data_IF_569310829404
#
_entry.id   IF_569310829404
#
_cell.length_a   1.000
_cell.length_b   1.000
_cell.length_c   1.000
_cell.angle_alpha   90.00
_cell.angle_beta   90.00
_cell.angle_gamma   90.00
#
_symmetry.space_group_name_H-M   'P 1'
#
loop_
_entity.id
_entity.type
_entity.pdbx_description
1 polymer ?
#
# COMPACT_ATOMS: atom_id res chain seq x y z
N UNK A 1 0.30 -11.45 9.64
CA UNK A 1 0.63 -12.36 8.45
C UNK A 1 0.33 -11.37 6.86
N UNK A 2 -0.73 -11.94 6.69
CA UNK A 2 -0.96 -11.46 5.30
C UNK A 2 -0.99 -10.19 4.98
N UNK A 3 -1.35 -8.71 6.06
CA UNK A 3 -1.01 -7.51 5.61
C UNK A 3 0.49 -7.27 5.90
N UNK A 4 1.34 -7.83 6.58
CA UNK A 4 2.91 -7.27 6.50
C UNK A 4 3.28 -8.51 5.21
N UNK A 5 2.87 -9.53 4.60
CA UNK A 5 3.27 -9.92 3.02
C UNK A 5 2.50 -9.17 2.01
N UNK A 6 1.41 -8.27 2.27
CA UNK A 6 1.16 -7.54 1.28
C UNK A 6 1.55 -6.24 1.41
N UNK A 7 1.60 -5.31 2.72
CA UNK A 7 2.66 -4.34 3.07
C UNK A 7 3.99 -4.56 2.41
N UNK A 8 4.81 -5.45 2.92
CA UNK A 8 6.40 -5.62 1.82
C UNK A 8 6.42 -6.14 0.44
N UNK A 9 4.99 -6.33 -0.32
CA UNK A 9 4.72 -6.51 -1.85
C UNK A 9 4.88 -4.37 -2.08
N UNK A 10 4.36 -4.51 -1.58
CA UNK A 10 3.86 -2.64 -2.03
C UNK A 10 5.08 -1.98 -2.08
N UNK A 11 5.69 -2.24 -0.88
CA UNK A 11 7.25 -1.54 -0.23
C UNK A 11 8.54 -1.78 -1.86
N UNK A 12 8.09 -3.54 -1.92
CA UNK A 12 8.81 -3.71 -2.96
C UNK A 12 8.71 -3.11 -4.20
N UNK A 13 7.86 -2.90 -4.57
CA UNK A 13 7.04 -2.17 -6.04
C UNK A 13 7.50 -1.12 -5.73
N UNK A 14 7.68 0.02 -4.64
CA UNK A 14 8.09 1.15 -4.97
C UNK A 14 9.79 1.45 -5.11
N UNK A 15 10.61 0.29 -4.98
CA UNK A 15 11.82 0.13 -5.10
C UNK A 15 12.20 -0.03 -6.60
N UNK A 16 10.77 -0.11 -7.98
CA UNK A 16 11.09 -0.48 -9.04
C UNK A 16 10.62 1.18 -9.96
N UNK A 17 10.44 1.71 -9.28
CA UNK A 17 9.68 2.69 -9.74
C UNK A 17 10.65 3.98 -9.26
N UNK A 18 11.44 4.88 -10.30
CA UNK A 18 12.06 6.41 -10.09
C UNK A 18 11.09 7.50 -9.19
N UNK A 19 9.63 7.51 -9.12
CA UNK A 19 8.71 8.52 -9.06
C UNK A 19 8.76 8.15 -7.02
N UNK A 20 8.93 6.86 -6.63
CA UNK A 20 9.32 6.98 -5.16
C UNK A 20 10.01 7.38 -4.61
N UNK A 21 11.09 7.77 -5.17
CA UNK A 21 12.80 8.47 -4.48
C UNK A 21 12.21 9.28 -4.17
N UNK A 22 11.21 10.06 -4.34
CA UNK A 22 10.75 11.67 -3.77
C UNK A 22 10.03 11.66 -2.08
N UNK A 23 9.76 10.50 -1.88
CA UNK A 23 9.12 10.01 -0.58
C UNK A 23 10.23 9.54 0.25
N UNK A 24 9.69 9.40 1.91
CA UNK A 24 10.23 9.53 2.89
C UNK A 24 10.14 7.45 2.94
N UNK A 25 11.45 6.97 3.27
CA UNK A 25 11.16 5.27 3.48
C UNK A 25 10.40 5.06 4.32
N UNK A 26 9.81 6.24 5.43
CA UNK A 26 8.84 6.18 6.60
C UNK A 26 7.57 6.63 5.68
N UNK A 27 7.26 7.32 5.07
CA UNK A 27 6.10 7.78 4.34
C UNK A 27 5.69 6.48 3.39
N UNK A 28 6.17 5.95 2.76
CA UNK A 28 6.49 4.28 1.97
C UNK A 28 5.75 3.50 2.55
N UNK A 29 6.58 3.12 3.89
CA UNK A 29 6.29 2.21 4.61
C UNK A 29 4.96 2.57 5.58
N UNK A 30 4.38 3.51 5.79
CA UNK A 30 2.68 3.51 6.21
C UNK A 30 1.93 3.74 5.49
N UNK A 31 2.20 4.24 4.15
CA UNK A 31 1.39 4.29 2.69
C UNK A 31 0.69 2.77 2.09
N UNK A 32 2.11 1.92 2.38
CA UNK A 32 2.27 0.66 2.07
C UNK A 32 0.58 -0.18 3.24
N UNK A 33 0.98 0.20 4.40
CA UNK A 33 0.44 -0.32 5.45
C UNK A 33 -1.29 0.17 5.13
N UNK A 34 -1.36 1.26 4.42
CA UNK A 34 -2.68 1.73 4.69
C UNK A 34 -3.28 0.96 3.62
N UNK A 35 -2.88 0.89 2.49
CA UNK A 35 -3.05 0.20 0.80
C UNK A 35 -3.11 -1.00 0.65
N UNK A 36 -2.27 -1.93 2.17
CA UNK A 36 -2.58 -2.58 2.68
C UNK A 36 -3.84 -3.66 3.26
N UNK A 37 -4.39 -2.48 4.20
CA UNK A 37 -4.97 -2.68 5.29
C UNK A 37 -6.44 -2.26 3.94
N UNK A 38 -6.32 -1.65 3.55
CA UNK A 38 -7.50 -1.29 2.62
C UNK A 38 -7.48 -2.42 1.18
N UNK A 39 -6.85 -3.43 0.86
CA UNK A 39 -6.97 -4.26 -0.32
C UNK A 39 -7.67 -5.53 0.90
N UNK A 40 -7.27 -5.79 1.94
CA UNK A 40 -7.71 -6.79 2.53
C UNK A 40 -8.96 -6.41 3.57
N UNK A 41 -9.43 -5.44 3.88
CA UNK A 41 -10.51 -5.06 4.29
C UNK A 41 -11.01 -3.71 4.00
N UNK A 42 -12.17 -3.47 2.79
CA UNK A 42 -12.24 -2.48 2.16
C UNK A 42 -12.95 -1.68 2.84
N UNK A 43 -14.01 -2.63 3.78
CA UNK A 43 -15.31 -2.30 4.64
C UNK A 43 -14.58 -1.53 5.63
N UNK A 44 -13.30 -1.36 6.13
CA UNK A 44 -12.85 -0.86 7.38
C UNK A 44 -11.89 0.38 6.84
N UNK A 45 -11.91 1.68 7.91
CA UNK A 45 -10.78 2.53 7.83
C UNK A 45 -9.44 1.98 7.91
N UNK A 46 -9.10 2.25 6.83
CA UNK A 46 -7.34 1.84 6.62
C UNK A 46 -6.49 2.49 7.68
N UNK A 47 -6.82 3.49 7.86
CA UNK A 47 -5.90 4.32 8.42
C UNK A 47 -6.63 4.77 9.85
N UNK A 48 -6.22 4.08 11.32
CA UNK A 48 -6.77 4.23 12.70
C UNK A 48 -6.06 5.15 13.61
N UNK A 49 -6.26 6.21 14.66
CA UNK A 49 -5.67 6.47 15.52
C UNK A 49 -4.65 5.92 16.05
N UNK A 50 -4.34 4.73 16.45
CA UNK A 50 -2.93 3.88 16.48
C UNK A 50 -2.10 4.26 15.62
N UNK A 51 -2.30 4.37 14.80
CA UNK A 51 -1.48 4.31 13.33
C UNK A 51 -1.22 5.59 13.51
N UNK A 52 -1.91 6.44 13.72
CA UNK A 52 -1.57 7.89 13.80
C UNK A 52 -0.44 8.80 14.44
N UNK A 53 -0.39 7.96 15.73
CA UNK A 53 0.14 7.94 17.03
C UNK A 53 0.87 7.77 16.78
N UNK A 54 1.85 6.05 16.16
CA UNK A 54 3.02 6.06 15.92
C UNK A 54 3.95 6.26 15.03
N UNK A 55 3.18 6.72 13.98
CA UNK A 55 3.55 7.16 12.72
C UNK A 55 3.83 8.62 12.36
N UNK A 56 2.90 9.02 13.16
CA UNK A 56 2.38 10.78 13.34
C UNK A 56 2.32 11.40 11.72
N UNK A 57 1.86 10.46 11.00
CA UNK A 57 1.41 10.66 9.80
C UNK A 57 -0.43 10.95 9.60
N UNK A 58 -0.50 11.56 8.99
CA UNK A 58 -2.29 12.20 8.81
C UNK A 58 -2.61 10.91 7.53
N UNK A 59 -3.79 10.80 7.48
CA UNK A 59 -4.53 10.17 5.80
C UNK A 59 -3.64 11.16 5.20
N UNK A 60 -4.41 12.60 5.17
CA UNK A 60 -3.64 12.97 3.94
C UNK A 60 -2.22 13.11 3.67
N UNK A 61 -1.18 13.44 4.12
CA UNK A 61 -0.19 12.98 3.95
C UNK A 61 0.27 11.89 3.22
N UNK A 62 -0.48 10.84 3.55
CA UNK A 62 -0.33 9.73 3.10
C UNK A 62 -0.64 9.34 1.36
N UNK A 63 -2.02 10.89 1.40
CA UNK A 63 -2.68 10.77 -0.22
C UNK A 63 -1.77 10.59 -1.26
N UNK A 64 -0.88 11.10 -1.43
CA UNK A 64 -0.23 11.03 -2.80
C UNK A 64 0.60 9.87 -2.82
N UNK A 65 1.38 9.62 -1.85
CA UNK A 65 2.16 7.99 -2.13
C UNK A 65 1.59 6.85 -2.05
N UNK A 66 -0.24 6.61 -1.18
CA UNK A 66 -0.83 5.87 -1.83
C UNK A 66 -1.03 6.10 -2.81
N UNK A 67 -1.76 7.09 -3.16
CA UNK A 67 -2.22 6.76 -5.25
C UNK A 67 -0.95 6.13 -6.12
N UNK A 68 -0.07 6.73 -5.72
CA UNK A 68 1.08 6.07 -6.66
C UNK A 68 1.63 4.88 -6.35
N UNK A 69 1.72 4.34 -4.87
CA UNK A 69 1.68 2.55 -4.96
C UNK A 69 0.15 1.90 -5.37
N UNK A 70 -0.82 2.38 -5.39
CA UNK A 70 -2.27 1.81 -5.72
C UNK A 70 -1.75 1.58 -7.31
N UNK A 71 -1.54 2.92 -8.01
CA UNK A 71 -0.97 2.86 -9.43
C UNK A 71 -0.28 1.59 -9.71
N UNK A 72 1.05 1.64 -9.30
CA UNK A 72 1.88 0.27 -9.02
C UNK A 72 0.85 -1.00 -8.46
N UNK A 73 0.68 -1.01 -7.92
CA UNK A 73 -0.09 -2.16 -7.46
C UNK A 73 -1.01 -2.65 -9.04
N UNK A 74 -1.87 -1.94 -9.54
CA UNK A 74 -2.87 -1.87 -10.82
C UNK A 74 -1.76 -2.62 -11.76
N UNK A 75 -0.58 -1.85 -12.16
CA UNK A 75 0.44 -1.70 -13.13
C UNK A 75 1.27 -2.89 -13.30
N UNK A 76 0.64 -3.59 -12.00
CA UNK A 76 1.77 -4.90 -11.42
C UNK A 76 2.00 -5.56 -12.34
N UNK A 77 0.61 -6.11 -13.12
CA UNK A 77 0.16 -6.60 -14.01
C UNK A 77 1.03 -6.94 -15.42
N UNK A 78 0.87 -5.91 -15.28
CA UNK A 78 1.51 -5.34 -16.89
C UNK A 78 3.24 -5.07 -16.83
N UNK A 79 3.56 -4.90 -15.67
CA UNK A 79 5.28 -4.61 -15.23
C UNK A 79 6.45 -5.45 -16.03
N UNK A 80 7.33 -4.72 -17.02
CA UNK A 80 8.54 -5.50 -17.75
C UNK A 80 8.97 -6.25 -15.97
N UNK A 81 8.97 -6.40 -14.60
CA UNK A 81 9.64 -6.94 -13.79
C UNK A 81 9.13 -8.26 -13.15
N UNK A 82 8.69 -9.06 -13.84
CA UNK A 82 7.52 -9.81 -13.20
C UNK A 82 8.23 -10.44 -11.53
N UNK A 83 9.38 -11.02 -11.23
CA UNK A 83 10.18 -11.13 -10.26
C UNK A 83 9.67 -11.12 -8.60
N UNK A 84 8.86 -10.14 -8.76
CA UNK A 84 8.53 -9.79 -7.44
C UNK A 84 7.35 -10.21 -7.43
N UNK A 85 6.49 -9.82 -8.14
CA UNK A 85 4.75 -10.78 -8.53
C UNK A 85 5.21 -11.77 -8.28
N UNK A 86 5.77 -12.67 -8.91
CA UNK A 86 6.52 -14.21 -8.87
C UNK A 86 6.95 -14.68 -7.33
N UNK A 87 7.69 -13.72 -7.04
CA UNK A 87 8.18 -14.04 -5.69
C UNK A 87 7.02 -14.16 -4.28
N UNK A 88 6.29 -13.13 -4.63
CA UNK A 88 4.98 -12.67 -3.65
C UNK A 88 3.52 -13.18 -4.08
N UNK A 89 4.18 -13.95 -5.26
CA UNK A 89 2.40 -15.13 -5.77
C UNK A 89 2.83 -16.76 -5.03
N UNK A 90 3.87 -16.69 -4.19
CA UNK A 90 4.25 -18.20 -3.86
C UNK A 90 3.52 -18.91 -2.74
N UNK A 91 3.27 -19.76 -2.24
CA UNK A 91 2.53 -20.06 -0.95
C UNK A 91 3.28 -19.27 0.40
N UNK A 92 4.45 -19.21 0.22
CA UNK A 92 5.62 -18.76 1.91
C UNK A 92 4.51 -17.29 2.01
N UNK A 93 4.54 -16.61 0.68
CA UNK A 93 3.72 -15.40 0.96
C UNK A 93 2.35 -14.76 0.59
N UNK A 94 1.44 -16.27 1.04
CA UNK A 94 0.21 -16.40 1.38
C UNK A 94 -0.31 -15.96 -0.01
N UNK A 95 -0.06 -15.66 -1.51
CA UNK A 95 -0.71 -14.99 -2.66
C UNK A 95 -1.07 -14.05 -2.64
N UNK A 96 -0.24 -13.05 -1.95
CA UNK A 96 -0.69 -11.63 -1.69
C UNK A 96 -0.62 -10.75 -3.30
N UNK A 97 0.29 -11.30 -3.98
CA UNK A 97 0.47 -10.73 -5.58
C UNK A 97 -0.81 -11.31 -6.55
N UNK A 98 -1.37 -12.33 -6.00
CA UNK A 98 -2.70 -12.54 -6.84
C UNK A 98 -4.45 -11.84 -6.06
N UNK A 99 -4.21 -11.20 -5.06
CA UNK A 99 -5.17 -10.39 -4.49
C UNK A 99 -5.57 -9.40 -5.63
N UNK A 100 -6.92 -9.11 -5.81
CA UNK A 100 -7.75 -8.01 -6.51
C UNK A 100 -7.27 -7.04 -5.87
N UNK A 101 -6.73 -6.01 -6.39
CA UNK A 101 -6.22 -4.82 -6.40
C UNK A 101 -7.73 -3.87 -6.41
N UNK A 102 -8.17 -3.01 -5.29
CA UNK A 102 -9.58 -2.38 -6.23
C UNK A 102 -9.26 -0.97 -7.06
N UNK A 103 -10.15 -0.91 -8.30
CA UNK A 103 -9.92 0.29 -9.09
C UNK A 103 -9.77 1.53 -8.14
N UNK A 104 -10.26 1.67 -7.47
CA UNK A 104 -10.06 3.36 -6.61
C UNK A 104 -10.57 3.18 -5.23
N UNK A 105 -9.51 4.45 -4.98
CA UNK A 105 -9.83 4.24 -2.80
C UNK A 105 -10.44 5.46 -2.74
N UNK A 106 -11.67 5.55 -2.04
CA UNK A 106 -12.36 6.42 -1.48
C UNK A 106 -11.80 7.30 -1.15
N UNK A 107 -12.09 8.79 -1.95
CA UNK A 107 -11.61 9.86 -1.17
C UNK A 107 -11.58 10.22 0.21
N UNK A 108 -12.59 9.76 0.92
CA UNK A 108 -13.34 9.87 2.48
C UNK A 108 -11.99 9.17 3.15
N UNK A 109 -11.34 8.06 2.77
CA UNK A 109 -10.72 7.37 3.71
C UNK A 109 -8.85 8.40 3.67
N UNK A 110 -8.95 9.56 2.91
CA UNK A 110 -7.51 10.69 3.42
C UNK A 110 -8.12 11.31 4.15
N UNK A 111 -9.89 12.16 4.42
CA UNK A 111 -10.08 12.93 5.40
C UNK A 111 -9.50 12.97 7.07
N UNK A 112 -8.88 13.68 7.90
CA UNK A 112 -8.21 13.72 9.05
C UNK A 112 -9.63 13.51 9.76
N UNK A 113 -9.92 12.35 9.97
CA UNK A 113 -10.89 12.23 11.60
C UNK A 113 -10.78 13.75 12.43
N UNK A 114 -11.52 14.48 12.32
CA UNK A 114 -11.60 15.67 13.57
C UNK A 114 -11.42 14.65 14.61
N UNK A 115 -10.72 15.16 15.63
CA UNK A 115 -11.22 14.47 17.13
C UNK A 115 -12.47 15.15 17.50
#
# INVERSE_FOLDING_TARGET
>A
MQLECLANYLAELSLLEYSMLSYAPSLIAASSIFLANYILVPSKRPWDSTLQHYTLYQPSDLRECVKELHRLCLNSQSSNLPAIREKYSQHKYKYVAKKHCPPSIPAEFFHNSAH
#
